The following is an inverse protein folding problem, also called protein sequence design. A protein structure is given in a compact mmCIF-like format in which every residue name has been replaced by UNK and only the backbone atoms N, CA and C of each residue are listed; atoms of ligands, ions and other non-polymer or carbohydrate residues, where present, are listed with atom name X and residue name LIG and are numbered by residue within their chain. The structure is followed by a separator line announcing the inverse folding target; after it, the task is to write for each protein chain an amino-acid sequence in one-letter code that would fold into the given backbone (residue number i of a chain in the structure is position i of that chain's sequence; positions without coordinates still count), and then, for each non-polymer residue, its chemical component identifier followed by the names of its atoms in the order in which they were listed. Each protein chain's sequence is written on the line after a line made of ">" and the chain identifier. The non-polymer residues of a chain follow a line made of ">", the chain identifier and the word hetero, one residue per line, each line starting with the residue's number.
data_IF_235131848029
#
_entry.id   IF_235131848029
#
_cell.length_a   1.000
_cell.length_b   1.000
_cell.length_c   1.000
_cell.angle_alpha   90.00
_cell.angle_beta   90.00
_cell.angle_gamma   90.00
#
_symmetry.space_group_name_H-M   'P 1'
#
loop_
_entity.id
_entity.type
_entity.pdbx_description
1 polymer ?
#
# COMPACT_ATOMS: atom_id res chain seq x y z
N UNK A 1 39.25 -11.07 -10.65
CA UNK A 1 37.93 -10.39 -11.18
C UNK A 1 36.89 -11.51 -11.56
N UNK A 2 36.25 -12.09 -10.73
CA UNK A 2 35.30 -13.03 -10.53
C UNK A 2 34.17 -12.58 -11.22
N UNK A 3 33.87 -12.81 -12.60
CA UNK A 3 32.40 -12.00 -12.93
C UNK A 3 31.49 -13.09 -12.68
N UNK A 4 30.83 -12.69 -11.10
CA UNK A 4 29.80 -13.27 -10.74
C UNK A 4 28.70 -12.66 -10.93
N UNK A 5 28.05 -13.24 -12.50
CA UNK A 5 26.44 -12.56 -13.16
C UNK A 5 25.95 -12.46 -12.04
N UNK A 6 25.41 -10.97 -12.26
CA UNK A 6 24.15 -10.46 -11.73
C UNK A 6 22.84 -11.05 -12.10
N UNK A 7 22.32 -12.02 -10.82
CA UNK A 7 21.19 -11.90 -11.07
C UNK A 7 20.08 -11.38 -11.35
N UNK A 8 19.14 -11.76 -12.56
CA UNK A 8 18.28 -11.40 -13.36
C UNK A 8 16.91 -11.34 -12.51
N UNK A 9 15.90 -10.26 -11.66
CA UNK A 9 14.50 -10.79 -11.18
C UNK A 9 13.49 -10.27 -12.21
N UNK A 10 12.50 -10.94 -12.45
CA UNK A 10 11.59 -10.12 -13.32
C UNK A 10 10.41 -10.09 -12.03
N UNK A 11 9.75 -8.65 -11.69
CA UNK A 11 8.83 -8.28 -11.35
C UNK A 11 7.60 -7.90 -11.99
N UNK A 12 6.72 -8.73 -11.23
CA UNK A 12 5.43 -8.86 -11.71
C UNK A 12 4.07 -8.25 -10.81
N UNK A 13 4.07 -6.69 -10.36
CA UNK A 13 3.09 -6.26 -9.25
C UNK A 13 1.75 -7.02 -10.40
N UNK A 14 0.69 -6.62 -9.40
CA UNK A 14 -0.64 -5.93 -9.70
C UNK A 14 -0.91 -4.32 -10.17
N UNK A 15 -1.69 -4.16 -10.68
CA UNK A 15 -1.38 -3.04 -12.05
C UNK A 15 -2.02 -1.82 -11.24
N UNK A 16 -2.27 -1.85 -10.09
CA UNK A 16 -2.73 -1.41 -8.86
C UNK A 16 -1.59 -0.51 -7.97
N UNK A 17 -1.63 0.87 -7.67
CA UNK A 17 -0.43 2.16 -7.50
C UNK A 17 -0.06 1.25 -5.71
N UNK A 18 -1.16 0.57 -4.93
CA UNK A 18 -0.75 0.47 -3.98
C UNK A 18 0.09 -1.49 -3.53
N UNK A 19 -0.19 -2.04 -5.08
CA UNK A 19 1.07 -3.06 -5.15
C UNK A 19 2.29 -2.35 -5.78
N UNK A 20 2.04 -1.71 -6.86
CA UNK A 20 3.25 -1.23 -7.70
C UNK A 20 4.12 -0.25 -6.95
N UNK A 21 3.96 0.12 -5.55
CA UNK A 21 4.94 1.42 -4.92
C UNK A 21 6.40 -0.19 -3.88
N UNK A 22 5.36 -1.02 -3.20
CA UNK A 22 5.90 -1.77 -2.48
C UNK A 22 6.85 -2.67 -3.53
N UNK A 23 5.90 -3.03 -5.10
CA UNK A 23 7.47 -3.83 -5.83
C UNK A 23 8.75 -2.95 -6.12
N UNK A 24 8.08 -1.75 -6.27
CA UNK A 24 9.70 -0.60 -6.79
C UNK A 24 10.01 -0.26 -5.51
N UNK A 25 9.68 -0.33 -4.29
CA UNK A 25 11.16 0.04 -3.39
C UNK A 25 11.79 -1.04 -3.07
N UNK A 26 10.92 -2.64 -3.12
CA UNK A 26 11.82 -4.27 -2.98
C UNK A 26 12.89 -4.01 -4.50
N UNK A 27 12.68 -3.40 -5.59
CA UNK A 27 13.31 -3.54 -6.80
C UNK A 27 14.30 -2.70 -6.92
N UNK A 28 14.53 -1.50 -5.82
CA UNK A 28 15.72 -0.47 -5.79
C UNK A 28 16.53 -1.19 -4.78
N UNK A 29 15.49 -1.78 -3.65
CA UNK A 29 16.47 -2.51 -2.35
C UNK A 29 17.31 -3.69 -3.00
N UNK A 30 17.03 -4.69 -3.73
CA UNK A 30 17.86 -5.67 -4.45
C UNK A 30 18.79 -5.10 -5.84
N UNK A 31 18.20 -3.51 -6.37
CA UNK A 31 18.93 -3.48 -7.45
C UNK A 31 20.77 -2.92 -6.69
N UNK A 32 20.22 -2.53 -5.20
CA UNK A 32 20.95 -1.85 -3.75
C UNK A 32 21.99 -3.17 -3.86
N UNK A 33 21.74 -4.20 -3.99
CA UNK A 33 22.22 -5.77 -3.82
C UNK A 33 22.95 -6.76 -4.50
N UNK A 34 23.09 -5.70 -6.12
CA UNK A 34 23.88 -5.96 -7.12
C UNK A 34 22.46 -6.94 -7.98
N UNK A 35 21.38 -6.98 -7.91
CA UNK A 35 20.26 -7.49 -8.53
C UNK A 35 19.85 -6.97 -9.76
N UNK A 36 20.00 -7.48 -11.23
CA UNK A 36 18.90 -6.85 -12.69
C UNK A 36 17.71 -6.96 -12.20
N UNK A 37 17.13 -5.77 -12.28
CA UNK A 37 15.70 -5.97 -12.19
C UNK A 37 15.37 -5.77 -13.55
N UNK A 38 13.91 -6.55 -13.82
CA UNK A 38 13.11 -6.16 -15.12
C UNK A 38 11.91 -6.41 -14.35
N UNK A 39 10.72 -4.73 -14.11
CA UNK A 39 10.24 -4.48 -13.83
C UNK A 39 8.93 -4.60 -15.29
N UNK A 40 7.81 -5.56 -14.94
CA UNK A 40 7.01 -5.63 -15.93
C UNK A 40 6.37 -5.32 -15.53
N UNK A 41 5.22 -4.07 -16.14
CA UNK A 41 3.97 -3.76 -16.25
C UNK A 41 3.33 -3.39 -17.59
N UNK A 42 1.97 -2.75 -17.29
CA UNK A 42 1.65 -2.31 -18.50
C UNK A 42 1.83 -0.71 -18.89
N UNK A 43 2.03 -0.06 -20.14
CA UNK A 43 2.83 0.97 -20.31
C UNK A 43 2.07 2.20 -19.77
N UNK A 44 0.89 2.02 -19.57
CA UNK A 44 0.55 3.32 -18.84
C UNK A 44 1.07 3.65 -17.38
N UNK A 45 1.14 2.11 -16.82
CA UNK A 45 1.74 2.04 -15.25
C UNK A 45 3.23 2.72 -15.20
N UNK A 46 4.04 1.85 -16.56
CA UNK A 46 5.52 1.86 -17.03
C UNK A 46 5.58 3.34 -16.98
N UNK A 47 5.14 4.29 -17.81
CA UNK A 47 4.99 5.83 -17.70
C UNK A 47 5.32 6.81 -16.38
N UNK A 48 4.02 6.02 -15.53
CA UNK A 48 4.59 6.46 -14.10
C UNK A 48 5.91 5.89 -13.40
N UNK A 49 5.88 4.70 -13.18
CA UNK A 49 7.10 4.49 -12.49
C UNK A 49 8.62 4.79 -13.14
N UNK A 50 8.38 5.26 -14.77
CA UNK A 50 9.75 5.62 -15.12
C UNK A 50 9.63 7.08 -14.36
N UNK A 51 9.08 7.59 -13.50
CA UNK A 51 9.64 8.95 -13.28
C UNK A 51 9.72 8.66 -11.96
N UNK A 52 9.75 7.55 -11.02
CA UNK A 52 9.78 7.55 -9.67
C UNK A 52 11.42 6.59 -9.50
N UNK A 53 11.93 6.26 -10.67
CA UNK A 53 13.42 5.51 -10.90
C UNK A 53 14.28 6.69 -10.70
N UNK A 54 15.28 7.13 -9.85
CA UNK A 54 16.36 7.62 -9.78
C UNK A 54 17.07 7.31 -10.66
N UNK A 55 18.17 8.51 -11.19
CA UNK A 55 19.07 7.45 -12.05
C UNK A 55 20.21 6.54 -11.56
N UNK A 56 20.55 6.96 -10.24
CA UNK A 56 21.12 5.80 -10.01
C UNK A 56 20.83 4.77 -10.40
N UNK A 57 19.61 4.10 -10.29
CA UNK A 57 18.70 2.50 -10.65
C UNK A 57 18.65 2.66 -12.15
N UNK A 58 18.76 3.36 -13.18
CA UNK A 58 18.59 3.21 -14.25
C UNK A 58 19.12 2.38 -15.43
N UNK A 59 20.36 2.08 -15.06
CA UNK A 59 20.92 0.58 -15.37
C UNK A 59 20.37 -0.87 -14.86
N UNK A 60 20.33 -0.70 -13.73
CA UNK A 60 19.54 -2.05 -12.77
C UNK A 60 18.03 -2.28 -12.50
N UNK A 61 17.11 -1.18 -13.06
CA UNK A 61 15.85 -1.37 -13.34
C UNK A 61 15.53 -1.10 -14.85
N UNK A 62 15.10 -2.19 -15.37
CA UNK A 62 14.96 -2.11 -16.74
C UNK A 62 13.28 -2.48 -16.65
N UNK A 63 12.51 -1.49 -17.27
CA UNK A 63 11.30 -1.37 -17.66
C UNK A 63 11.21 -2.26 -18.71
N UNK A 64 9.85 -3.67 -18.40
CA UNK A 64 9.66 -4.30 -19.66
C UNK A 64 7.69 -4.56 -19.54
N UNK A 65 7.53 -4.05 -20.92
CA UNK A 65 5.87 -3.97 -21.30
C UNK A 65 4.72 -5.33 -21.36
N UNK A 66 4.25 -5.34 -20.75
CA UNK A 66 3.42 -6.61 -20.58
C UNK A 66 2.22 -5.86 -21.50
N UNK A 67 1.97 -6.57 -22.74
CA UNK A 67 0.47 -5.74 -23.52
C UNK A 67 -0.86 -6.54 -23.15
N UNK A 68 -1.87 -6.07 -23.02
CA UNK A 68 -3.04 -6.53 -22.58
C UNK A 68 -3.53 -6.10 -23.89
N UNK A 69 -4.51 -7.55 -24.04
CA UNK A 69 -5.39 -7.12 -24.75
C UNK A 69 -6.44 -6.21 -25.14
N UNK A 70 -6.67 -5.80 -26.19
CA UNK A 70 -7.97 -5.37 -26.36
C UNK A 70 -9.35 -5.75 -26.63
N UNK A 71 -9.70 -5.35 -25.09
CA UNK A 71 -11.54 -5.26 -25.09
C UNK A 71 -11.99 -4.65 -25.18
N UNK A 72 -13.58 -4.77 -25.36
CA UNK A 72 -14.46 -3.44 -25.78
C UNK A 72 -14.74 -2.93 -23.98
N UNK A 73 -14.95 -1.51 -24.27
CA UNK A 73 -15.06 -1.16 -23.05
C UNK A 73 -13.32 -0.69 -22.11
N UNK A 74 -12.23 -1.43 -22.10
CA UNK A 74 -11.03 -1.51 -21.82
C UNK A 74 -9.87 -0.75 -22.67
N UNK A 75 -9.94 0.28 -22.93
CA UNK A 75 -8.79 0.86 -23.90
C UNK A 75 -7.54 0.86 -23.12
N UNK A 76 -6.05 1.45 -23.35
CA UNK A 76 -4.83 1.11 -23.07
C UNK A 76 -4.90 1.81 -21.95
N UNK A 77 -5.49 3.44 -21.59
CA UNK A 77 -5.45 3.93 -20.56
C UNK A 77 -5.82 3.26 -19.37
N UNK A 78 -6.45 2.68 -19.52
CA UNK A 78 -7.50 1.85 -18.43
C UNK A 78 -7.02 0.20 -18.02
N UNK A 79 -5.71 0.37 -18.50
CA UNK A 79 -4.81 -1.40 -18.28
C UNK A 79 -4.29 -0.88 -16.91
N UNK A 80 -5.00 -0.27 -15.89
CA UNK A 80 -4.46 0.37 -14.52
C UNK A 80 -5.92 0.56 -14.24
N UNK A 81 -5.26 0.00 -12.13
CA UNK A 81 -6.57 0.60 -11.83
C UNK A 81 -6.81 1.58 -11.73
N UNK A 82 -5.64 2.61 -11.57
CA UNK A 82 -5.90 4.12 -11.77
C UNK A 82 -7.03 5.30 -12.46
N UNK A 83 -8.30 5.62 -11.45
CA UNK A 83 -9.30 6.22 -12.77
C UNK A 83 -9.81 4.88 -13.29
N UNK A 84 -9.67 4.24 -13.42
CA UNK A 84 -10.77 2.79 -13.25
C UNK A 84 -11.79 2.75 -12.61
N UNK A 85 -13.13 2.90 -13.82
CA UNK A 85 -14.28 3.09 -13.26
C UNK A 85 -14.59 1.68 -12.64
N UNK A 86 -15.25 1.42 -11.70
CA UNK A 86 -15.76 0.87 -10.73
C UNK A 86 -15.83 -0.79 -11.28
N UNK A 87 -16.87 -0.86 -12.07
CA UNK A 87 -17.67 -1.55 -13.30
C UNK A 87 -16.46 -2.39 -14.15
N UNK A 88 -15.69 -1.94 -14.39
CA UNK A 88 -14.42 -2.27 -15.27
C UNK A 88 -13.40 -3.30 -14.45
N UNK A 89 -13.25 -3.39 -13.17
CA UNK A 89 -12.51 -4.12 -12.10
C UNK A 89 -12.01 -5.75 -12.89
N UNK A 90 -13.65 -5.99 -13.24
CA UNK A 90 -13.44 -7.37 -13.95
C UNK A 90 -13.12 -7.73 -14.83
N UNK A 91 -13.26 -6.78 -15.99
CA UNK A 91 -12.94 -6.51 -17.58
C UNK A 91 -11.32 -6.48 -17.17
N UNK A 92 -10.46 -5.52 -16.37
CA UNK A 92 -9.25 -5.73 -16.32
C UNK A 92 -8.66 -6.85 -16.02
N UNK A 93 -9.16 -7.46 -15.03
CA UNK A 93 -8.60 -8.91 -14.24
C UNK A 93 -8.84 -9.82 -15.49
N UNK A 94 -9.84 -9.82 -16.29
CA UNK A 94 -9.65 -10.64 -17.28
C UNK A 94 -8.65 -10.45 -18.73
N UNK A 95 -8.18 -9.32 -19.21
CA UNK A 95 -7.44 -9.00 -19.54
C UNK A 95 -6.09 -9.06 -19.47
N UNK A 96 -5.72 -9.07 -17.80
CA UNK A 96 -4.69 -9.73 -17.12
C UNK A 96 -4.63 -10.92 -17.21
N UNK A 97 -5.39 -11.99 -17.04
CA UNK A 97 -5.71 -13.10 -17.61
C UNK A 97 -5.60 -13.56 -18.81
N UNK A 98 -5.98 -12.72 -19.96
CA UNK A 98 -5.66 -13.10 -21.08
C UNK A 98 -4.49 -12.82 -21.61
N UNK A 99 -3.79 -12.27 -20.76
CA UNK A 99 -2.14 -11.91 -21.40
C UNK A 99 -1.21 -13.01 -21.10
N UNK A 100 -1.53 -14.29 -20.45
CA UNK A 100 -0.73 -15.21 -20.20
C UNK A 100 0.01 -15.52 -20.70
N UNK A 101 -0.20 -15.83 -22.93
CA UNK A 101 0.81 -15.76 -24.04
C UNK A 101 2.01 -14.82 -24.28
N UNK A 102 1.52 -13.35 -23.96
CA UNK A 102 2.12 -12.43 -23.93
C UNK A 102 3.13 -12.37 -22.34
N UNK A 103 3.21 -13.16 -21.61
CA UNK A 103 4.01 -13.17 -20.16
C UNK A 103 5.24 -14.40 -20.80
N UNK A 104 4.18 -15.56 -21.20
CA UNK A 104 4.86 -16.84 -21.28
C UNK A 104 6.26 -16.37 -22.52
N UNK A 105 5.80 -15.62 -23.30
CA UNK A 105 6.85 -14.95 -24.88
C UNK A 105 7.64 -14.19 -23.60
N UNK A 106 7.56 -13.23 -22.71
CA UNK A 106 8.38 -12.11 -21.93
C UNK A 106 9.16 -13.03 -21.19
N UNK A 107 8.85 -14.51 -20.42
CA UNK A 107 10.04 -15.19 -19.87
C UNK A 107 10.86 -15.60 -20.52
N UNK A 108 10.03 -16.44 -21.51
CA UNK A 108 11.02 -16.82 -22.93
C UNK A 108 12.28 -16.13 -23.65
N UNK A 109 11.90 -14.85 -23.77
CA UNK A 109 13.24 -13.87 -24.85
C UNK A 109 14.09 -13.58 -23.41
N UNK A 110 13.45 -12.88 -22.62
CA UNK A 110 14.30 -12.79 -21.55
C UNK A 110 14.97 -13.48 -20.75
N UNK A 111 14.37 -14.40 -20.35
CA UNK A 111 15.07 -15.47 -19.35
C UNK A 111 15.59 -15.38 -18.15
N UNK A 112 14.81 -14.53 -17.32
CA UNK A 112 15.21 -14.12 -15.80
C UNK A 112 15.68 -15.11 -15.15
N UNK A 113 16.75 -15.03 -14.05
CA UNK A 113 16.74 -16.29 -12.88
C UNK A 113 15.58 -16.53 -11.98
N UNK A 114 14.82 -15.24 -11.94
CA UNK A 114 13.98 -15.70 -11.02
C UNK A 114 12.72 -14.71 -11.27
N UNK A 115 11.80 -15.21 -11.12
CA UNK A 115 10.28 -14.30 -10.98
C UNK A 115 9.33 -13.86 -9.59
N UNK A 116 9.13 -12.73 -9.13
CA UNK A 116 8.60 -12.19 -7.99
C UNK A 116 7.20 -12.01 -8.23
N UNK A 117 6.19 -12.11 -8.04
CA UNK A 117 4.50 -11.80 -8.73
C UNK A 117 3.67 -11.57 -7.74
N UNK A 118 2.69 -10.86 -7.82
CA UNK A 118 1.77 -10.47 -7.16
C UNK A 118 0.61 -11.73 -6.50
N UNK A 119 -0.19 -12.04 -5.39
CA UNK A 119 -0.96 -12.44 -5.06
C UNK A 119 -2.13 -12.65 -5.80
N UNK A 120 -2.28 -11.66 -6.39
CA UNK A 120 -3.20 -11.54 -7.44
C UNK A 120 -3.04 -12.00 -9.27
N UNK A 121 -1.67 -12.77 -8.92
CA UNK A 121 -1.36 -13.22 -9.92
C UNK A 121 -0.42 -14.36 -10.10
N UNK A 122 -1.54 -15.20 -9.11
CA UNK A 122 -0.66 -17.09 -9.25
C UNK A 122 -0.20 -17.68 -10.23
N UNK A 123 -0.83 -17.43 -11.68
CA UNK A 123 -0.66 -18.50 -12.98
C UNK A 123 0.15 -18.06 -12.97
N UNK A 124 1.23 -16.64 -12.70
CA UNK A 124 2.31 -16.43 -13.57
C UNK A 124 3.57 -17.14 -12.99
N UNK A 125 3.33 -18.00 -11.97
CA UNK A 125 4.07 -19.26 -10.88
C UNK A 125 3.99 -20.38 -12.30
N UNK A 126 2.63 -20.98 -12.22
CA UNK A 126 2.74 -21.93 -13.16
C UNK A 126 3.78 -21.62 -14.82
N UNK A 127 3.49 -20.27 -15.19
CA UNK A 127 4.38 -20.01 -16.49
C UNK A 127 5.70 -19.70 -16.33
N UNK A 128 6.00 -19.50 -14.98
CA UNK A 128 7.26 -19.83 -14.58
C UNK A 128 7.88 -20.51 -14.91
N UNK A 129 7.37 -21.41 -13.95
CA UNK A 129 7.68 -23.31 -13.39
C UNK A 129 7.91 -24.11 -15.18
N UNK A 130 7.14 -23.24 -15.90
CA UNK A 130 7.07 -24.02 -16.96
C UNK A 130 8.27 -24.30 -18.27
N UNK A 131 8.69 -23.05 -17.54
CA UNK A 131 10.52 -22.49 -18.31
C UNK A 131 11.54 -22.80 -17.18
N UNK A 132 11.22 -23.61 -16.08
CA UNK A 132 12.17 -24.03 -14.86
C UNK A 132 12.36 -22.73 -14.08
N UNK A 133 11.99 -21.47 -14.18
CA UNK A 133 12.29 -20.46 -13.46
C UNK A 133 11.67 -20.41 -12.24
N UNK A 134 12.35 -20.21 -11.37
CA UNK A 134 11.98 -20.40 -9.80
C UNK A 134 10.66 -18.85 -9.98
N UNK A 135 9.75 -19.08 -8.89
CA UNK A 135 8.70 -17.91 -8.67
C UNK A 135 7.83 -18.04 -7.29
N UNK A 136 8.33 -16.65 -6.97
CA UNK A 136 8.31 -16.19 -5.18
C UNK A 136 7.01 -14.86 -5.33
N UNK A 137 5.95 -15.64 -4.61
CA UNK A 137 5.15 -14.36 -4.32
C UNK A 137 5.80 -13.12 -3.37
N UNK A 138 4.98 -11.82 -3.64
CA UNK A 138 5.56 -11.14 -2.59
C UNK A 138 4.07 -10.30 -2.69
N UNK A 139 3.88 -10.44 -1.24
CA UNK A 139 2.42 -10.14 -0.65
C UNK A 139 2.67 -8.40 0.38
N UNK A 140 1.77 -7.49 -0.49
CA UNK A 140 2.03 -6.04 -0.41
C UNK A 140 0.57 -5.86 0.73
N UNK A 141 0.14 -6.71 1.51
CA UNK A 141 -0.67 -6.40 2.59
C UNK A 141 0.26 -6.40 3.75
N UNK A 142 0.06 -5.92 4.97
CA UNK A 142 0.13 -6.72 6.65
C UNK A 142 -0.14 -7.84 7.36
N UNK A 143 0.73 -8.82 7.90
CA UNK A 143 0.37 -10.49 8.27
C UNK A 143 -0.62 -10.21 9.60
N UNK A 144 -0.95 -8.95 9.80
CA UNK A 144 -2.41 -8.94 10.25
C UNK A 144 -3.53 -9.17 9.22
N UNK A 145 -3.54 -8.47 8.91
CA UNK A 145 -4.50 -8.51 7.42
C UNK A 145 -4.47 -10.29 6.95
N UNK A 146 -3.26 -10.54 6.72
CA UNK A 146 -3.54 -11.63 5.65
C UNK A 146 -3.86 -12.85 6.97
N UNK A 147 -3.64 -12.97 8.07
CA UNK A 147 -3.55 -14.32 8.96
C UNK A 147 -5.38 -13.95 9.84
N UNK A 148 -5.90 -12.88 9.30
CA UNK A 148 -7.11 -12.55 9.82
C UNK A 148 -8.13 -13.12 8.42
N UNK A 149 -7.74 -13.22 6.82
CA UNK A 149 -8.38 -13.44 6.03
C UNK A 149 -8.15 -15.29 5.77
N UNK A 150 -6.58 -15.83 6.19
CA UNK A 150 -6.91 -16.90 6.03
C UNK A 150 -7.10 -18.04 7.05
N UNK A 151 -7.92 -17.47 7.99
CA UNK A 151 -7.85 -17.78 9.59
C UNK A 151 -9.45 -18.72 9.35
N UNK A 152 -10.45 -18.19 8.56
CA UNK A 152 -11.68 -19.22 7.98
C UNK A 152 -11.61 -19.83 7.34
N UNK A 153 -10.76 -19.63 6.30
CA UNK A 153 -10.22 -20.64 5.07
C UNK A 153 -9.24 -21.89 5.98
N UNK A 154 -8.67 -22.04 6.62
CA UNK A 154 -8.08 -23.14 7.47
C UNK A 154 -8.56 -23.70 8.65
N UNK A 155 -9.61 -22.87 9.46
CA UNK A 155 -10.06 -23.21 10.44
C UNK A 155 -11.59 -23.01 10.70
N UNK A 156 -12.25 -23.49 9.56
CA UNK A 156 -13.55 -22.81 9.61
C UNK A 156 -14.01 -22.95 10.94
N UNK A 157 -15.18 -22.48 11.17
CA UNK A 157 -15.83 -22.11 12.41
C UNK A 157 -15.38 -21.94 14.19
N UNK A 158 -13.91 -21.50 13.90
CA UNK A 158 -13.21 -21.30 14.68
C UNK A 158 -13.31 -19.82 14.85
N UNK A 159 -13.16 -19.23 15.79
CA UNK A 159 -12.64 -17.33 16.03
C UNK A 159 -11.70 -17.04 15.84
N UNK A 160 -11.11 -16.18 15.39
CA UNK A 160 -9.75 -15.24 15.33
C UNK A 160 -9.19 -15.13 16.73
N UNK A 161 -8.24 -15.76 16.83
CA UNK A 161 -7.18 -15.82 18.32
C UNK A 161 -6.94 -14.64 18.85
N UNK A 162 -7.16 -13.12 18.22
CA UNK A 162 -6.66 -12.11 18.16
C UNK A 162 -7.87 -11.07 18.10
N UNK A 163 -8.15 -10.80 19.44
CA UNK A 163 -9.78 -10.05 19.80
C UNK A 163 -9.62 -8.81 19.17
N UNK A 164 -8.25 -7.92 19.20
CA UNK A 164 -8.26 -7.07 19.30
C UNK A 164 -8.49 -6.32 17.77
N UNK A 165 -8.12 -7.46 16.39
CA UNK A 165 -8.56 -7.51 15.40
C UNK A 165 -9.87 -8.08 15.18
N UNK A 166 -10.90 -6.92 14.31
CA UNK A 166 -12.30 -7.59 14.41
C UNK A 166 -12.56 -6.54 12.83
N UNK A 167 -13.65 -7.24 12.13
CA UNK A 167 -14.88 -6.62 11.66
C UNK A 167 -16.12 -6.31 12.24
N UNK A 168 -16.85 -5.44 11.57
CA UNK A 168 -18.16 -4.92 12.36
C UNK A 168 -19.15 -5.64 11.59
N UNK A 169 -20.08 -5.92 11.62
CA UNK A 169 -21.54 -6.43 10.74
C UNK A 169 -21.24 -6.25 9.35
N UNK A 170 -21.40 -4.81 9.05
CA UNK A 170 -21.22 -4.26 7.63
C UNK A 170 -20.03 -4.45 7.08
N UNK A 171 -18.67 -4.42 7.86
CA UNK A 171 -17.72 -4.42 7.46
C UNK A 171 -17.48 -6.35 6.79
N UNK A 172 -17.77 -7.31 7.41
CA UNK A 172 -18.20 -8.33 7.15
C UNK A 172 -18.78 -8.74 5.97
N UNK A 173 -20.13 -8.10 5.81
CA UNK A 173 -20.72 -7.81 4.88
C UNK A 173 -20.06 -7.62 3.56
N UNK A 174 -19.41 -6.14 3.52
CA UNK A 174 -19.21 -5.94 2.43
C UNK A 174 -17.34 -7.06 1.76
N UNK A 175 -16.80 -7.26 2.66
CA UNK A 175 -15.52 -7.77 2.94
C UNK A 175 -15.99 -9.82 1.85
N UNK A 176 -17.09 -9.75 2.37
CA UNK A 176 -17.76 -11.48 1.84
C UNK A 176 -18.37 -11.14 0.36
N UNK A 177 -18.54 -10.13 -0.64
CA UNK A 177 -19.60 -9.40 -1.47
C UNK A 177 -18.09 -9.34 -1.93
N UNK A 178 -17.01 -8.75 -1.82
CA UNK A 178 -15.44 -8.69 -2.45
C UNK A 178 -14.75 -9.67 -2.67
N UNK A 179 -15.10 -10.82 -1.67
CA UNK A 179 -14.01 -12.17 -1.97
C UNK A 179 -14.99 -12.87 -2.63
N UNK A 180 -16.02 -12.94 -3.08
CA UNK A 180 -16.86 -13.70 -3.98
C UNK A 180 -16.56 -13.09 -5.50
N UNK A 181 -15.82 -11.75 -5.66
CA UNK A 181 -15.67 -11.29 -7.00
C UNK A 181 -14.27 -11.80 -7.22
N UNK A 182 -13.22 -12.44 -5.91
CA UNK A 182 -11.61 -12.69 -6.61
C UNK A 182 -12.21 -14.14 -6.81
N UNK A 183 -11.19 -14.17 -7.39
CA UNK A 183 -11.13 -16.04 -8.19
C UNK A 183 -10.55 -16.79 -7.16
N UNK A 184 -11.34 -18.13 -6.82
CA UNK A 184 -10.45 -18.61 -6.44
C UNK A 184 -8.98 -19.46 -6.44
N UNK A 185 -8.77 -19.19 -7.30
CA UNK A 185 -7.00 -19.47 -7.97
C UNK A 185 -6.56 -20.05 -6.39
N UNK A 186 -5.95 -20.79 -6.43
CA UNK A 186 -5.23 -21.38 -4.90
C UNK A 186 -4.18 -21.81 -5.66
N UNK A 187 -3.17 -21.55 -5.09
CA UNK A 187 -1.76 -22.30 -5.46
C UNK A 187 -1.59 -23.00 -3.39
N UNK A 188 -2.01 -24.23 -3.49
CA UNK A 188 -1.39 -24.65 -2.70
C UNK A 188 0.00 -25.09 -1.54
N UNK A 189 1.09 -24.97 -3.32
CA UNK A 189 2.36 -25.21 -3.04
C UNK A 189 3.51 -24.54 -3.10
N UNK A 190 3.04 -23.28 -2.59
CA UNK A 190 3.92 -22.15 -1.88
C UNK A 190 4.63 -22.11 -0.87
N UNK A 191 5.74 -22.86 -0.54
CA UNK A 191 6.08 -23.20 0.73
C UNK A 191 6.95 -21.31 1.57
N UNK A 192 7.70 -20.34 0.41
CA UNK A 192 7.79 -19.32 0.78
C UNK A 192 7.44 -18.25 0.31
N UNK A 193 6.89 -17.03 1.27
CA UNK A 193 6.56 -15.98 0.62
C UNK A 193 7.43 -14.46 0.83
N UNK A 194 7.59 -13.84 0.43
CA UNK A 194 8.13 -12.39 0.64
C UNK A 194 6.86 -11.74 1.28
N UNK A 195 6.85 -10.71 2.35
CA UNK A 195 5.97 -9.74 2.71
C UNK A 195 6.43 -8.72 3.16
N UNK A 196 5.97 -7.65 2.13
CA UNK A 196 6.07 -5.88 2.47
C UNK A 196 5.93 -5.45 3.82
N UNK A 197 6.63 -6.07 4.88
CA UNK A 197 6.36 -5.77 6.71
C UNK A 197 7.73 -5.95 6.88
N UNK A 198 7.33 -6.00 8.93
CA UNK A 198 8.89 -6.27 9.49
C UNK A 198 8.16 -6.80 10.45
N UNK A 199 9.05 -7.80 11.00
CA UNK A 199 8.57 -8.68 12.01
C UNK A 199 8.43 -8.31 13.50
N UNK A 200 9.11 -6.63 13.17
CA UNK A 200 9.38 -6.05 14.91
C UNK A 200 8.13 -5.19 14.53
N UNK A 201 7.13 -5.24 14.12
CA UNK A 201 5.86 -5.02 14.55
C UNK A 201 4.44 -5.68 14.27
N UNK A 202 4.61 -6.43 13.73
CA UNK A 202 3.74 -8.02 13.02
C UNK A 202 4.21 -9.85 13.52
N UNK A 203 5.19 -9.65 14.06
CA UNK A 203 5.71 -10.79 14.53
C UNK A 203 4.56 -11.97 15.27
N UNK A 204 3.68 -11.20 15.89
CA UNK A 204 2.68 -11.88 16.59
C UNK A 204 1.97 -12.74 15.26
N UNK A 205 0.87 -12.18 14.46
CA UNK A 205 0.85 -12.42 13.55
C UNK A 205 1.47 -12.98 12.09
N UNK A 206 2.70 -13.02 12.41
CA UNK A 206 3.37 -13.83 10.83
C UNK A 206 3.63 -15.02 11.58
N UNK A 207 4.13 -15.19 12.82
CA UNK A 207 4.04 -16.37 13.45
C UNK A 207 3.36 -17.56 13.32
N UNK A 208 1.70 -16.88 13.61
CA UNK A 208 0.29 -17.52 13.66
C UNK A 208 0.48 -17.42 12.11
N UNK A 209 0.27 -16.81 10.95
CA UNK A 209 0.16 -17.06 9.70
C UNK A 209 1.04 -18.37 9.43
N UNK A 210 2.17 -18.35 10.07
CA UNK A 210 3.27 -19.65 9.44
C UNK A 210 2.70 -20.74 9.48
N UNK A 211 2.27 -20.84 10.95
CA UNK A 211 1.52 -22.12 11.49
C UNK A 211 0.16 -22.47 10.94
N UNK A 212 -0.49 -21.10 10.51
CA UNK A 212 -2.07 -21.79 9.93
C UNK A 212 -1.45 -22.22 8.54
N UNK A 213 -0.73 -21.55 7.84
CA UNK A 213 -0.37 -21.96 6.34
C UNK A 213 0.88 -22.99 5.82
N UNK A 214 1.47 -23.42 6.95
CA UNK A 214 2.46 -24.31 6.71
C UNK A 214 3.69 -23.54 6.04
N UNK A 215 3.76 -22.23 5.52
CA UNK A 215 4.62 -21.58 4.60
C UNK A 215 5.30 -20.42 5.93
N UNK A 216 6.67 -19.77 5.22
CA UNK A 216 7.50 -19.48 5.49
C UNK A 216 7.35 -17.53 5.19
N UNK A 217 6.65 -17.11 5.84
CA UNK A 217 6.58 -15.41 5.09
C UNK A 217 8.21 -14.76 5.53
N UNK A 218 8.60 -14.64 4.66
CA UNK A 218 9.77 -13.42 4.82
C UNK A 218 9.55 -12.14 4.80
N UNK A 219 9.75 -11.28 5.87
CA UNK A 219 9.46 -9.85 5.49
C UNK A 219 10.77 -9.09 4.86
N UNK A 220 10.20 -8.29 4.06
CA UNK A 220 11.19 -7.40 2.70
C UNK A 220 11.35 -6.09 3.27
N UNK A 221 10.94 -5.83 4.61
CA UNK A 221 11.07 -4.66 5.32
C UNK A 221 9.98 -3.36 4.60
N UNK A 222 9.31 -2.73 5.30
CA UNK A 222 8.29 -2.00 4.90
C UNK A 222 8.32 -0.96 3.34
N UNK A 223 7.50 -0.70 2.98
CA UNK A 223 7.06 0.15 1.66
C UNK A 223 7.19 1.35 1.58
N UNK A 224 8.32 1.72 2.03
CA UNK A 224 8.88 3.20 2.33
C UNK A 224 9.05 3.98 1.12
N UNK A 225 8.49 4.82 0.55
CA UNK A 225 9.10 5.81 -0.59
C UNK A 225 10.36 7.07 -0.58
N UNK A 226 11.47 6.88 -0.85
CA UNK A 226 12.44 7.76 -0.77
C UNK A 226 11.28 9.12 -1.20
N UNK A 227 11.99 10.43 -0.18
CA UNK A 227 11.34 11.45 -0.73
C UNK A 227 11.63 12.01 -2.15
N UNK A 228 10.56 12.46 -3.35
CA UNK A 228 10.90 12.43 -4.51
C UNK A 228 11.97 14.11 -4.41
N UNK A 229 12.64 14.22 -4.83
CA UNK A 229 13.68 15.38 -5.37
C UNK A 229 12.60 16.96 -5.10
N UNK A 230 13.42 17.81 -4.19
CA UNK A 230 13.61 18.92 -3.73
C UNK A 230 12.23 20.19 -4.61
N UNK A 231 12.26 19.68 -6.29
CA UNK A 231 11.73 20.59 -7.00
C UNK A 231 10.07 20.11 -7.31
N UNK A 232 9.96 18.75 -6.61
CA UNK A 232 8.39 18.37 -7.00
C UNK A 232 7.37 18.68 -6.18
N UNK A 233 7.56 19.81 -5.57
CA UNK A 233 6.66 20.17 -4.06
C UNK A 233 5.98 21.22 -4.39
N UNK A 234 4.79 21.43 -3.93
CA UNK A 234 3.98 22.18 -3.89
C UNK A 234 4.68 23.79 -2.85
N UNK A 235 5.66 24.65 -3.02
CA UNK A 235 6.62 24.96 -2.07
C UNK A 235 5.70 25.97 -1.76
N UNK A 236 4.71 26.59 -1.93
CA UNK A 236 3.51 27.24 -1.23
C UNK A 236 2.59 26.29 0.35
N UNK A 237 2.48 25.35 -0.24
CA UNK A 237 1.46 24.65 0.54
C UNK A 237 2.93 24.62 1.90
N UNK A 238 3.86 24.09 1.23
CA UNK A 238 5.22 23.72 2.56
C UNK A 238 5.61 24.80 3.41
N UNK A 239 5.48 25.72 2.75
CA UNK A 239 5.67 27.50 3.25
C UNK A 239 4.76 27.70 4.18
N UNK A 240 3.57 27.11 3.96
CA UNK A 240 2.56 28.16 4.64
C UNK A 240 2.85 26.77 6.23
N UNK A 241 2.77 25.41 6.27
CA UNK A 241 3.35 24.42 6.72
C UNK A 241 4.24 24.94 7.64
N UNK A 242 5.35 25.39 6.81
CA UNK A 242 6.34 25.94 7.58
C UNK A 242 6.02 27.20 8.96
N UNK A 243 4.77 28.27 8.49
CA UNK A 243 4.46 29.22 9.53
C UNK A 243 3.47 28.03 10.77
N UNK A 244 3.62 26.89 10.97
CA UNK A 244 2.71 26.11 12.03
C UNK A 244 3.75 25.81 13.65
N UNK A 245 2.56 26.10 14.30
CA UNK A 245 3.37 25.45 15.86
C UNK A 245 4.27 23.66 15.36
N UNK A 246 4.80 23.20 16.07
CA UNK A 246 5.34 21.45 16.12
C UNK A 246 3.93 20.97 16.66
N UNK A 247 3.60 20.15 15.88
CA UNK A 247 2.45 18.96 15.64
C UNK A 247 1.20 19.66 16.36
N UNK A 248 1.06 20.88 15.00
CA UNK A 248 -0.12 21.84 15.38
C UNK A 248 -1.12 21.48 14.21
N UNK A 249 -0.55 20.68 13.14
CA UNK A 249 -1.27 20.70 11.83
C UNK A 249 -1.74 19.07 11.33
N UNK A 250 -2.99 19.03 11.16
CA UNK A 250 -3.33 17.25 10.89
C UNK A 250 -3.03 17.26 8.92
N UNK A 251 -2.61 16.01 8.95
CA UNK A 251 -2.93 15.97 7.04
C UNK A 251 -3.88 15.24 7.02
N UNK A 252 -4.55 15.45 6.07
CA UNK A 252 -5.96 14.24 5.72
C UNK A 252 -5.67 14.03 4.06
N UNK A 253 -6.10 12.30 4.01
CA UNK A 253 -5.85 12.20 2.87
C UNK A 253 -6.30 10.36 2.76
N UNK A 254 -7.44 10.38 1.48
CA UNK A 254 -7.52 8.93 1.61
C UNK A 254 -7.55 7.99 0.58
N UNK A 255 -5.76 8.36 -0.35
CA UNK A 255 -5.33 7.82 -1.59
C UNK A 255 -5.90 8.21 -2.64
N UNK A 256 -5.83 6.96 -3.62
CA UNK A 256 -6.04 7.44 -4.89
C UNK A 256 -7.14 6.70 -5.84
N UNK A 257 -7.73 5.98 -4.68
CA UNK A 257 -8.35 4.49 -5.45
C UNK A 257 -9.89 4.55 -4.68
N UNK A 258 -10.01 5.28 -3.39
CA UNK A 258 -11.37 5.16 -3.33
C UNK A 258 -11.59 6.35 -2.81
N UNK A 259 -12.75 7.26 -3.03
CA UNK A 259 -13.36 8.63 -3.21
C UNK A 259 -14.23 8.44 -1.79
N UNK A 260 -14.45 9.73 -1.20
CA UNK A 260 -15.62 10.38 -0.23
C UNK A 260 -16.73 10.29 -1.03
N UNK A 261 -17.88 9.77 -0.55
CA UNK A 261 -19.04 10.20 -0.53
C UNK A 261 -19.43 11.30 -0.03
N UNK A 262 -20.14 12.27 -0.90
CA UNK A 262 -20.83 13.75 -0.60
C UNK A 262 -21.13 13.18 0.71
N UNK A 263 -21.94 12.89 1.40
CA UNK A 263 -22.13 12.72 3.01
C UNK A 263 -20.70 12.79 3.77
N UNK A 264 -19.88 12.01 3.25
CA UNK A 264 -18.76 11.62 4.30
C UNK A 264 -17.32 12.85 4.11
N UNK A 265 -17.53 13.93 2.95
CA UNK A 265 -17.16 15.07 2.06
C UNK A 265 -17.45 16.03 3.56
N UNK A 266 -18.84 15.91 3.50
CA UNK A 266 -19.30 17.10 4.21
C UNK A 266 -19.54 16.88 5.70
N UNK A 267 -19.33 15.83 6.89
CA UNK A 267 -18.80 15.69 7.50
C UNK A 267 -17.32 15.61 7.88
N UNK A 268 -16.59 15.30 6.94
CA UNK A 268 -15.30 15.76 7.56
C UNK A 268 -15.07 16.96 7.63
N UNK A 269 -15.53 17.82 6.67
CA UNK A 269 -15.25 19.28 6.12
C UNK A 269 -16.02 20.04 7.60
N UNK A 270 -16.93 19.56 8.04
CA UNK A 270 -17.15 19.99 9.11
C UNK A 270 -16.83 19.54 10.74
N UNK A 271 -16.47 18.49 10.56
CA UNK A 271 -15.43 18.10 11.26
C UNK A 271 -14.11 18.69 11.88
N UNK A 272 -13.87 19.03 10.55
CA UNK A 272 -12.64 19.77 10.58
C UNK A 272 -12.40 21.57 10.93
N UNK A 273 -13.58 21.88 10.57
CA UNK A 273 -14.37 23.38 11.13
C UNK A 273 -14.03 23.18 12.53
N UNK A 274 -14.66 22.09 12.98
CA UNK A 274 -14.60 22.20 14.38
C UNK A 274 -14.32 21.90 15.42
N UNK A 275 -13.01 21.32 14.84
CA UNK A 275 -11.97 21.13 15.48
C UNK A 275 -11.04 21.86 16.09
N UNK A 276 -11.09 23.17 15.03
CA UNK A 276 -10.13 24.54 15.36
C UNK A 276 -8.90 23.92 15.12
N UNK A 277 -7.99 23.13 14.13
CA UNK A 277 -6.84 23.04 14.28
C UNK A 277 -6.60 23.46 13.12
N UNK A 278 -4.88 23.04 13.14
CA UNK A 278 -4.82 23.42 11.75
C UNK A 278 -4.83 22.22 10.67
N UNK A 279 -4.88 22.43 9.50
CA UNK A 279 -5.27 20.84 8.70
C UNK A 279 -4.79 21.50 6.93
N UNK A 280 -4.47 20.14 6.60
CA UNK A 280 -4.38 20.01 5.11
C UNK A 280 -5.10 19.06 4.92
N UNK A 281 -5.85 19.27 3.94
CA UNK A 281 -6.92 18.03 3.15
C UNK A 281 -6.75 18.07 1.83
N UNK A 282 -6.46 17.01 1.49
CA UNK A 282 -6.55 16.47 0.13
C UNK A 282 -7.50 15.84 -0.46
N UNK A 283 -8.63 16.73 -1.25
CA UNK A 283 -9.68 16.33 -1.89
C UNK A 283 -9.42 16.07 -3.61
N UNK A 284 -9.85 14.27 -3.99
CA UNK A 284 -9.50 13.81 -5.14
C UNK A 284 -11.33 13.03 -5.42
N UNK A 285 -11.59 13.28 -6.51
CA UNK A 285 -12.69 12.45 -7.20
C UNK A 285 -12.34 11.63 -8.33
N UNK A 286 -13.24 10.83 -8.84
CA UNK A 286 -13.00 10.35 -9.57
C UNK A 286 -12.85 10.39 -11.21
N UNK A 287 -11.89 9.99 -11.97
CA UNK A 287 -11.53 10.58 -13.26
C UNK A 287 -12.67 10.68 -13.91
N UNK A 288 -12.64 12.09 -14.28
CA UNK A 288 -13.82 12.52 -15.46
C UNK A 288 -15.34 13.04 -14.58
N UNK A 289 -15.36 13.18 -13.37
CA UNK A 289 -16.28 13.15 -12.78
C UNK A 289 -15.66 13.82 -11.49
N UNK A 290 -14.65 15.47 -11.60
CA UNK A 290 -13.91 16.03 -11.00
C UNK A 290 -15.18 17.11 -10.98
N UNK A 291 -14.96 17.52 -9.89
CA UNK A 291 -16.17 18.93 -9.44
C UNK A 291 -14.94 19.25 -8.77
N UNK A 292 -15.47 21.03 -8.77
CA UNK A 292 -14.84 22.35 -8.74
C UNK A 292 -14.80 21.51 -6.93
N UNK A 293 -14.18 22.74 -6.07
CA UNK A 293 -14.25 22.60 -4.94
C UNK A 293 -15.03 23.55 -3.92
N UNK A 294 -15.79 24.85 -4.25
CA UNK A 294 -16.66 25.29 -4.09
C UNK A 294 -17.97 24.52 -4.02
N UNK A 295 -18.18 23.93 -4.80
CA UNK A 295 -19.20 23.36 -5.44
C UNK A 295 -19.52 21.68 -4.33
N UNK A 296 -18.10 21.07 -4.65
CA UNK A 296 -18.36 19.45 -3.47
C UNK A 296 -18.32 20.13 -2.09
N UNK A 297 -17.98 21.17 -1.86
CA UNK A 297 -17.67 21.47 0.17
C UNK A 297 -18.72 22.20 0.33
N UNK A 298 -19.08 21.88 1.70
CA UNK A 298 -20.43 22.94 2.58
C UNK A 298 -20.06 24.31 1.90
N UNK A 299 -21.27 25.01 1.61
CA UNK A 299 -21.41 26.42 0.85
C UNK A 299 -20.34 27.51 2.41
N UNK A 300 -19.28 28.34 1.89
CA UNK A 300 -19.07 29.12 2.37
C UNK A 300 -17.53 28.55 3.61
N UNK A 301 -17.39 27.12 3.02
CA UNK A 301 -16.11 26.65 3.84
C UNK A 301 -14.68 27.02 3.76
N UNK A 302 -14.88 27.34 2.51
CA UNK A 302 -13.01 27.71 2.28
C UNK A 302 -12.66 28.93 3.02
N UNK A 303 -13.63 29.88 3.18
CA UNK A 303 -14.27 31.27 3.73
C UNK A 303 -13.74 30.78 5.39
N UNK A 304 -14.97 29.87 5.94
CA UNK A 304 -14.61 29.51 7.09
C UNK A 304 -13.41 29.25 7.54
N UNK A 305 -12.56 28.53 6.78
CA UNK A 305 -11.12 27.98 7.22
C UNK A 305 -10.21 28.98 7.33
N UNK A 306 -10.42 30.06 6.57
CA UNK A 306 -9.37 31.17 6.89
C UNK A 306 -7.73 30.72 6.41
N UNK A 307 -7.17 31.16 7.44
CA UNK A 307 -5.75 30.64 7.30
C UNK A 307 -5.12 29.37 8.43
N UNK A 308 -6.54 28.32 8.56
CA UNK A 308 -6.12 27.47 9.42
C UNK A 308 -6.10 26.22 8.80
N UNK A 309 -6.68 26.10 7.77
CA UNK A 309 -6.90 25.24 6.67
C UNK A 309 -6.23 25.09 4.90
N UNK A 310 -5.86 24.20 4.36
CA UNK A 310 -5.32 23.90 3.21
C UNK A 310 -6.12 23.08 2.03
N UNK A 311 -6.94 23.43 1.63
CA UNK A 311 -7.50 22.34 0.62
C UNK A 311 -6.79 22.22 -0.13
N UNK A 312 -6.36 21.16 -1.01
CA UNK A 312 -5.48 20.29 -2.30
C UNK A 312 -6.52 19.85 -3.29
N UNK A 313 -6.69 20.30 -4.27
CA UNK A 313 -7.43 19.05 -5.27
C UNK A 313 -6.58 18.66 -6.11
N UNK A 314 -6.89 17.17 -5.78
CA UNK A 314 -5.83 16.05 -6.45
C UNK A 314 -4.62 15.75 -5.55
N UNK A 315 -3.35 16.22 -5.95
CA UNK A 315 -2.20 15.48 -5.14
C UNK A 315 -1.67 16.63 -4.30
N UNK A 316 -1.31 16.00 -3.61
CA UNK A 316 0.04 16.64 -2.44
C UNK A 316 1.29 15.93 -2.35
N UNK A 317 2.56 16.40 -2.03
CA UNK A 317 3.74 15.92 -1.57
C UNK A 317 3.54 15.53 -0.46
N UNK A 318 2.74 14.17 -0.09
CA UNK A 318 2.71 13.32 0.93
C UNK A 318 3.94 13.04 1.80
N UNK A 319 5.04 13.03 1.08
CA UNK A 319 6.12 12.16 2.32
C UNK A 319 6.87 13.74 2.41
N UNK A 320 6.84 14.85 2.19
CA UNK A 320 7.56 16.06 2.43
C UNK A 320 6.59 16.35 3.60
N UNK A 321 4.76 16.41 3.88
CA UNK A 321 3.75 16.95 4.33
C UNK A 321 4.38 15.63 5.83
N UNK A 322 4.15 14.81 5.82
CA UNK A 322 4.55 13.85 6.85
C UNK A 322 5.89 14.04 7.54
N UNK A 323 6.59 14.61 6.56
CA UNK A 323 8.10 14.67 7.16
C UNK A 323 8.34 16.07 8.32
N UNK A 324 6.93 16.58 7.69
CA UNK A 324 7.49 18.40 8.24
C UNK A 324 6.96 18.26 10.16
N UNK A 325 8.20 18.93 10.32
CA UNK A 325 7.80 19.03 12.36
C UNK A 325 6.43 19.75 12.40
N UNK A 326 5.87 20.47 11.56
CA UNK A 326 4.52 21.05 12.16
C UNK A 326 3.22 19.83 12.03
N UNK A 327 3.54 18.81 11.06
CA UNK A 327 2.56 17.37 11.11
C UNK A 327 2.56 17.19 12.50
N UNK A 328 1.26 17.08 13.10
CA UNK A 328 0.93 16.32 14.40
C UNK A 328 0.45 15.34 14.28
N UNK A 329 -1.01 14.52 13.26
CA UNK A 329 -1.96 13.42 13.11
C UNK A 329 -1.65 13.47 11.51
N UNK A 330 -2.01 12.49 10.96
CA UNK A 330 -2.42 12.01 9.66
C UNK A 330 -3.77 11.12 9.80
N UNK A 331 -5.02 12.09 9.37
CA UNK A 331 -6.69 11.26 9.21
C UNK A 331 -6.22 10.53 7.60
N UNK A 332 -6.27 9.20 7.64
CA UNK A 332 -5.93 8.07 6.34
C UNK A 332 -7.07 7.43 6.52
N UNK A 333 -6.88 6.41 5.26
CA UNK A 333 -7.71 5.43 5.01
C UNK A 333 -7.49 4.08 5.45
N UNK A 334 -6.51 4.35 5.54
CA UNK A 334 -5.65 3.22 6.49
C UNK A 334 -5.28 2.05 5.34
N UNK A 335 -4.87 2.08 4.07
CA UNK A 335 -4.49 1.42 3.75
C UNK A 335 -2.70 1.40 4.00
N UNK A 336 -1.93 0.17 3.59
CA UNK A 336 -0.57 -0.51 4.01
C UNK A 336 0.10 0.55 3.71
N UNK A 337 0.73 0.87 2.41
CA UNK A 337 1.79 2.32 1.73
C UNK A 337 1.56 2.92 2.76
N UNK A 338 0.42 3.64 2.62
CA UNK A 338 0.31 5.03 3.40
C UNK A 338 0.38 5.22 5.18
N UNK A 339 0.01 4.03 5.92
CA UNK A 339 -0.11 3.97 6.80
C UNK A 339 1.71 3.84 7.57
N UNK A 340 2.26 2.49 6.84
CA UNK A 340 4.21 2.56 6.92
C UNK A 340 4.73 3.53 6.64
N UNK A 341 4.23 4.49 5.71
CA UNK A 341 4.70 6.03 5.81
C UNK A 341 4.63 7.03 6.57
N UNK A 342 3.50 6.72 7.50
CA UNK A 342 2.97 7.91 8.54
C UNK A 342 4.01 6.94 9.81
N UNK A 343 4.13 5.76 10.31
CA UNK A 343 4.78 5.05 11.18
C UNK A 343 6.26 5.48 11.02
N UNK A 344 7.07 5.44 9.68
CA UNK A 344 8.64 5.77 9.41
C UNK A 344 8.79 7.12 9.78
N UNK A 345 7.98 8.30 9.37
CA UNK A 345 7.79 9.40 9.54
C UNK A 345 7.68 10.05 10.95
N UNK A 346 7.19 9.04 11.98
CA UNK A 346 6.84 9.21 13.50
C UNK A 346 5.49 10.31 13.42
N UNK A 347 4.76 9.36 12.52
CA UNK A 347 3.31 10.64 12.58
C UNK A 347 2.31 9.92 13.11
N UNK A 348 1.44 9.84 14.16
CA UNK A 348 0.51 9.34 14.99
C UNK A 348 -0.53 9.27 13.31
N UNK A 349 -1.33 8.28 13.52
CA UNK A 349 -2.59 8.06 12.21
C UNK A 349 -3.88 8.46 12.89
N UNK A 350 -4.84 9.53 12.68
CA UNK A 350 -6.40 9.27 12.66
C UNK A 350 -7.25 8.13 11.80
N UNK A 351 -7.36 7.23 12.09
CA UNK A 351 -7.72 5.60 11.31
C UNK A 351 -9.36 6.19 11.51
N UNK A 352 -9.38 6.37 9.85
CA UNK A 352 -10.91 6.44 9.21
C UNK A 352 -11.37 5.42 7.56
N UNK A 353 -11.09 4.20 7.69
CA UNK A 353 -11.18 2.93 6.89
C UNK A 353 -12.37 3.22 6.19
N UNK A 354 -12.31 2.75 4.97
CA UNK A 354 -13.25 2.94 3.93
C UNK A 354 -13.55 1.43 3.84
N UNK A 355 -12.75 0.85 3.05
CA UNK A 355 -12.86 -0.47 2.06
C UNK A 355 -11.91 -1.34 2.61
N UNK A 356 -12.01 -3.15 2.21
CA UNK A 356 -10.89 -3.84 2.00
C UNK A 356 -10.72 -4.56 3.02
N UNK A 357 -9.03 -4.54 3.04
CA UNK A 357 -8.58 -4.71 4.34
C UNK A 357 -8.11 -3.40 5.78
N UNK A 358 -8.57 -1.82 4.95
CA UNK A 358 -8.67 -1.15 5.91
C UNK A 358 -9.01 -1.08 7.39
N UNK A 359 -9.88 -1.68 7.70
CA UNK A 359 -10.55 -1.65 8.59
C UNK A 359 -9.56 -2.91 9.83
N UNK A 360 -9.00 -3.52 8.99
CA UNK A 360 -8.23 -4.29 10.36
C UNK A 360 -7.13 -3.97 10.25
N UNK A 361 -6.23 -2.88 9.47
CA UNK A 361 -4.99 -2.29 9.29
C UNK A 361 -5.39 -1.28 10.71
N UNK A 362 -6.57 -0.73 10.66
CA UNK A 362 -6.67 0.50 11.83
C UNK A 362 -6.77 0.20 13.30
N UNK A 363 -7.39 -1.39 13.40
CA UNK A 363 -7.55 -1.98 14.55
C UNK A 363 -6.16 -2.94 14.56
N UNK A 364 -4.90 -3.05 13.95
CA UNK A 364 -3.73 -3.39 14.20
C UNK A 364 -3.13 -1.91 14.93
N UNK A 365 -3.33 -1.42 14.03
CA UNK A 365 -2.46 0.35 14.56
C UNK A 365 -3.08 1.02 15.92
N UNK A 366 -4.35 0.63 16.27
CA UNK A 366 -4.81 1.04 17.99
C UNK A 366 -4.62 0.38 18.47
N UNK A 367 -4.33 -1.22 18.29
CA UNK A 367 -3.58 -2.01 18.95
C UNK A 367 -2.15 -1.59 20.02
N UNK A 368 -1.63 -1.62 18.46
CA UNK A 368 0.14 -1.14 18.45
C UNK A 368 0.55 0.47 19.38
N UNK A 369 -0.74 0.92 19.59
CA UNK A 369 -0.84 2.16 20.29
C UNK A 369 -0.35 3.42 19.37
N UNK A 370 -0.70 3.62 17.88
CA UNK A 370 -0.05 4.23 16.99
C UNK A 370 -1.43 4.81 16.22
N UNK A 371 -2.64 4.97 16.41
CA UNK A 371 -3.75 5.41 16.57
C UNK A 371 -4.91 5.53 16.80
N UNK A 372 -5.93 6.35 16.79
CA UNK A 372 -7.11 6.34 17.32
C UNK A 372 -8.43 6.21 16.11
N UNK A 373 -9.45 5.10 15.88
CA UNK A 373 -10.31 5.54 15.12
C UNK A 373 -11.31 6.42 15.09
N UNK A 374 -11.80 7.14 14.08
CA UNK A 374 -12.78 7.40 13.55
C UNK A 374 -14.06 6.57 13.29
N UNK A 375 -14.37 6.17 14.82
CA UNK A 375 -15.35 5.29 14.38
C UNK A 375 -16.67 5.59 13.89
N UNK A 376 -17.30 4.59 12.98
CA UNK A 376 -18.57 4.63 12.16
C UNK A 376 -19.92 4.56 13.06
N UNK A 377 -20.77 4.40 12.70
CA UNK A 377 -22.05 4.29 13.38
C UNK A 377 -22.45 2.80 13.11
N UNK A 378 -23.65 2.41 13.29
CA UNK A 378 -24.23 1.14 13.11
C UNK A 378 -24.63 1.01 11.56
N UNK A 379 -24.85 1.98 10.86
CA UNK A 379 -25.24 2.40 9.77
C UNK A 379 -23.63 2.25 8.95
N UNK A 380 -23.13 2.51 9.41
CA UNK A 380 -21.80 2.82 8.77
C UNK A 380 -21.70 4.21 8.24
N UNK A 381 -22.49 5.29 8.97
CA UNK A 381 -22.22 6.77 8.88
C UNK A 381 -20.79 7.59 9.63
N UNK A 382 -20.44 8.35 8.96
CA UNK A 382 -19.33 8.94 9.88
C UNK A 382 -20.34 10.58 10.28
N UNK A 383 -19.88 10.54 11.15
CA UNK A 383 -20.28 11.86 11.95
C UNK A 383 -18.90 13.09 12.42
N UNK A 384 -19.60 14.18 12.06
CA UNK A 384 -18.80 15.60 12.15
C UNK A 384 -18.00 15.95 13.87
N UNK A 385 -19.39 15.50 14.83
CA UNK A 385 -18.64 15.62 15.82
C UNK A 385 -17.74 14.54 16.30
N UNK A 386 -17.65 13.18 15.89
CA UNK A 386 -16.74 12.02 16.20
C UNK A 386 -15.25 12.62 15.69
N UNK A 387 -15.97 12.98 14.14
CA UNK A 387 -14.33 14.02 13.37
C UNK A 387 -13.37 14.68 13.96
N UNK A 388 -14.43 15.79 14.92
CA UNK A 388 -13.88 16.99 15.32
C UNK A 388 -13.23 16.36 16.65
N UNK A 389 -13.86 15.65 17.51
CA UNK A 389 -13.32 15.07 18.95
C UNK A 389 -12.11 14.14 18.82
N UNK A 390 -12.09 13.26 18.04
CA UNK A 390 -10.88 12.67 17.35
C UNK A 390 -9.43 13.38 17.05
N UNK A 391 -9.58 14.18 16.09
CA UNK A 391 -8.62 15.21 15.56
C UNK A 391 -8.36 16.22 16.99
N UNK A 392 -9.27 16.53 17.76
CA UNK A 392 -8.49 17.39 18.87
C UNK A 392 -7.86 16.24 19.70
N UNK A 393 -8.70 15.40 20.24
CA UNK A 393 -7.73 14.45 20.95
C UNK A 393 -5.97 14.36 20.50
N UNK A 394 -5.78 13.63 19.54
CA UNK A 394 -4.64 13.73 18.40
C UNK A 394 -4.02 14.82 18.70
N UNK A 395 -4.46 15.96 18.58
CA UNK A 395 -3.74 17.06 18.24
C UNK A 395 -3.68 18.02 19.37
N UNK A 396 -4.38 18.12 20.06
CA UNK A 396 -4.21 19.00 21.47
C UNK A 396 -4.52 18.74 22.40
N UNK A 397 -4.43 17.43 23.12
CA UNK A 397 -4.88 16.37 24.35
C UNK A 397 -3.38 15.50 24.46
N UNK A 398 -3.34 15.11 25.57
CA UNK A 398 -2.50 14.05 26.15
C UNK A 398 -2.31 13.13 25.25
N UNK A 399 -3.66 12.48 24.76
CA UNK A 399 -3.71 11.30 23.62
C UNK A 399 -2.57 11.28 23.03
N UNK A 400 -2.71 12.49 22.11
CA UNK A 400 -1.34 13.05 21.18
C UNK A 400 -0.31 12.39 21.52
N UNK A 401 0.36 13.00 22.79
CA UNK A 401 1.33 13.05 23.17
C UNK A 401 2.49 11.87 23.70
N UNK A 402 1.09 10.61 23.95
CA UNK A 402 1.44 9.41 23.87
C UNK A 402 1.55 8.63 22.70
N UNK A 403 0.94 8.95 21.97
CA UNK A 403 1.07 8.28 20.34
C UNK A 403 2.20 8.71 19.40
N UNK A 404 2.53 10.41 20.19
CA UNK A 404 3.65 10.63 19.35
C UNK A 404 4.85 9.65 19.58
N UNK A 405 5.11 9.98 21.08
CA UNK A 405 5.85 8.76 21.70
C UNK A 405 6.25 7.62 20.89
N UNK A 406 5.17 6.67 21.29
CA UNK A 406 4.55 5.57 20.47
C UNK A 406 4.91 4.87 19.18
N UNK A 407 4.75 6.08 18.61
CA UNK A 407 5.04 5.40 16.78
C UNK A 407 6.38 6.15 16.14
N UNK A 408 7.09 7.28 17.35
CA UNK A 408 8.55 7.55 17.26
C UNK A 408 9.10 5.97 17.64
N UNK A 409 9.22 5.45 18.46
CA UNK A 409 9.57 4.61 19.42
C UNK A 409 9.62 3.32 17.93
N UNK A 410 8.38 3.09 17.72
CA UNK A 410 8.90 1.84 16.27
C UNK A 410 9.34 2.60 15.13
N UNK A 411 8.77 3.56 14.92
CA UNK A 411 9.72 4.37 13.72
C UNK A 411 11.17 4.02 13.99
N UNK A 412 11.99 4.13 14.90
CA UNK A 412 13.20 4.47 15.12
C UNK A 412 13.76 2.79 14.99
N UNK A 413 12.31 1.66 15.46
CA UNK A 413 13.01 0.38 15.48
C UNK A 413 13.23 -0.23 13.83
N UNK A 414 11.87 0.34 13.31
CA UNK A 414 11.59 -0.13 12.03
C UNK A 414 13.02 0.42 10.87
N UNK A 415 13.64 1.34 11.55
CA UNK A 415 14.24 2.07 10.47
C UNK A 415 15.74 1.35 10.67
N UNK A 416 16.48 0.84 11.77
CA UNK A 416 17.09 0.26 12.11
C UNK A 416 17.48 -1.19 12.02
N UNK A 417 16.31 -1.63 11.64
CA UNK A 417 16.52 -3.38 11.37
C UNK A 417 15.39 -3.74 9.71
N UNK A 418 15.30 -2.51 8.66
CA UNK A 418 15.05 -2.52 7.60
C UNK A 418 15.46 -2.73 6.52
N UNK A 419 17.05 -2.86 6.33
CA UNK A 419 18.03 -3.80 5.68
C UNK A 419 18.42 -4.87 6.31
N UNK A 420 18.61 -5.34 7.47
CA UNK A 420 18.83 -6.69 7.88
C UNK A 420 17.73 -7.78 7.35
N UNK A 421 16.39 -7.16 7.75
CA UNK A 421 15.45 -7.62 7.13
C UNK A 421 15.34 -8.20 5.28
N UNK A 422 15.64 -7.15 4.96
CA UNK A 422 16.20 -7.12 3.44
C UNK A 422 17.23 -8.16 2.75
N UNK A 423 18.38 -7.98 3.95
CA UNK A 423 19.48 -9.09 3.64
C UNK A 423 18.82 -10.37 3.95
N UNK A 424 18.18 -10.60 4.67
CA UNK A 424 17.78 -12.21 5.14
C UNK A 424 16.80 -12.81 4.10
N UNK A 425 16.08 -11.77 3.75
CA UNK A 425 14.94 -11.79 2.22
C UNK A 425 16.29 -12.40 0.93
N UNK A 426 17.22 -11.26 0.89
CA UNK A 426 17.98 -11.79 0.05
C UNK A 426 18.72 -12.86 -0.28
N UNK A 427 19.28 -13.64 1.07
CA UNK A 427 19.70 -15.18 1.20
C UNK A 427 18.57 -15.93 0.96
N UNK A 428 17.35 -15.84 0.89
CA UNK A 428 16.38 -16.56 0.77
C UNK A 428 16.37 -16.77 -0.88
N UNK A 429 15.98 -15.84 -1.41
CA UNK A 429 15.80 -15.62 -3.21
C UNK A 429 17.55 -15.88 -3.88
N UNK A 430 18.31 -15.84 -2.91
CA UNK A 430 19.55 -16.88 -3.66
C UNK A 430 19.74 -17.88 -3.42
N UNK A 431 18.94 -18.74 -2.39
CA UNK A 431 18.49 -19.84 -1.90
C UNK A 431 17.89 -20.40 -3.30
N UNK A 432 16.67 -20.04 -3.13
CA UNK A 432 15.69 -20.21 -4.67
C UNK A 432 16.21 -20.60 -5.80
N UNK A 433 17.44 -19.68 -6.07
CA UNK A 433 17.80 -19.48 -7.47
C UNK A 433 18.87 -20.74 -7.35
N UNK A 434 19.85 -21.00 -6.37
CA UNK A 434 20.58 -21.82 -6.31
C UNK A 434 19.73 -23.60 -6.57
N UNK A 435 18.82 -23.71 -5.66
CA UNK A 435 18.28 -25.21 -5.63
C UNK A 435 17.36 -25.32 -7.17
N UNK A 436 16.97 -24.15 -7.56
CA UNK A 436 16.65 -24.64 -9.13
C UNK A 436 17.24 -24.78 -10.13
N UNK A 437 18.88 -23.91 -9.95
CA UNK A 437 19.93 -24.63 -10.46
C UNK A 437 20.85 -25.78 -10.84
N UNK A 438 20.22 -26.40 -9.44
CA UNK A 438 20.80 -27.79 -9.38
C UNK A 438 19.61 -28.96 -10.00
N UNK A 439 18.55 -28.74 -9.73
CA UNK A 439 17.61 -29.56 -10.34
C UNK A 439 17.70 -29.97 -11.81
N UNK A 440 17.83 -28.39 -12.72
CA UNK A 440 18.04 -28.14 -14.02
C UNK A 440 19.45 -29.10 -14.37
N UNK A 441 20.49 -28.99 -13.58
CA UNK A 441 21.78 -29.71 -14.01
C UNK A 441 22.06 -31.51 -13.57
N UNK A 442 21.05 -31.39 -13.23
CA UNK A 442 20.73 -33.44 -12.88
C UNK A 442 19.57 -34.14 -13.88
N UNK A 443 19.26 -33.28 -14.74
CA UNK A 443 17.84 -34.01 -15.84
C UNK A 443 18.68 -33.37 -17.17
#
# INVERSE_FOLDING_TARGET
>A
MDTTTSLRVLMFPWLAHGHISPYLTVSKKLADRGFDILLCSTLVNLNLIKKRIPKKYSVSIQLVELRLPELPDLPPEYHTTNGLPPHLNSTLKKAVKMSKPGFSKILRDLKPDLVIHDVLQVWAKEIANSYNIPAITLVTFGGAVLSYFMHPMRKPGIEFPFPAIYLTKIERKRMREMMEQVGKDKDPTQVILLMSTSLSIESKYIDYLNELTQANYVPVGPPIQEPMNEDDGDIELIDWLGKKEEHSTVFVSFGSEYFLTKEDMEEIAYGLEHSNVNFIWVVRFPKGEEVNLEEALPTGFLERIENRGRVVNGWAPQPRILSHPSTGGFVSHCGWNSVMESIDFGVPIIAMPMHIDQPINARWMVEIGVAVEIVRDEEGKVHREEVAQVITSVICEKTGGNLREKVKEISEKLKSIREEEMDAAVEVLLQQCKNSKFINSSS
#
